data_IF_094249580957
#
_entry.id   IF_094249580957
#
_cell.length_a   1.000
_cell.length_b   1.000
_cell.length_c   1.000
_cell.angle_alpha   90.00
_cell.angle_beta   90.00
_cell.angle_gamma   90.00
#
_symmetry.space_group_name_H-M   'P 1'
#
loop_
_entity.id
_entity.type
_entity.pdbx_description
1 polymer ?
#
# COMPACT_ATOMS: atom_id res chain seq x y z
N UNK A 1 9.75 18.41 -17.46
CA UNK A 1 8.81 19.84 -16.69
C UNK A 1 8.22 21.11 -17.83
N UNK A 2 9.53 21.45 -18.60
CA UNK A 2 9.27 22.47 -19.27
C UNK A 2 8.01 22.41 -20.77
N UNK A 3 7.79 21.22 -20.48
CA UNK A 3 6.56 20.54 -21.92
C UNK A 3 5.24 20.45 -21.53
N UNK A 4 5.28 20.26 -20.60
CA UNK A 4 3.22 20.55 -19.58
C UNK A 4 2.99 22.11 -19.38
N UNK A 5 3.78 22.66 -19.57
CA UNK A 5 3.60 24.60 -19.59
C UNK A 5 3.72 24.71 -21.03
N UNK A 6 3.98 24.11 -21.58
CA UNK A 6 3.97 24.24 -23.28
C UNK A 6 2.78 24.07 -23.94
N UNK A 7 1.92 25.17 -24.65
CA UNK A 7 0.65 24.57 -25.18
C UNK A 7 0.26 23.59 -25.99
N UNK A 8 1.44 23.67 -26.75
CA UNK A 8 1.78 23.16 -28.26
C UNK A 8 2.05 21.21 -27.93
N UNK A 9 2.56 21.48 -26.91
CA UNK A 9 3.38 20.11 -26.35
C UNK A 9 2.17 19.87 -25.08
N UNK A 10 1.14 20.40 -24.51
CA UNK A 10 0.24 19.76 -23.71
C UNK A 10 -1.04 19.71 -24.70
N UNK A 11 -1.16 20.05 -25.62
CA UNK A 11 -2.32 19.66 -26.53
C UNK A 11 -1.85 18.43 -27.13
N UNK A 12 -0.83 18.12 -27.58
CA UNK A 12 -0.29 16.90 -28.07
C UNK A 12 -0.39 15.93 -27.09
N UNK A 13 0.26 16.07 -25.82
CA UNK A 13 -0.44 14.90 -25.12
C UNK A 13 -1.48 14.57 -25.14
N UNK A 14 -2.38 16.24 -24.86
CA UNK A 14 -3.68 15.78 -24.69
C UNK A 14 -4.53 14.46 -25.55
N UNK A 15 -4.34 15.03 -26.78
CA UNK A 15 -4.71 14.51 -27.98
C UNK A 15 -3.98 12.39 -27.89
N UNK A 16 -3.07 12.26 -27.61
CA UNK A 16 -2.69 11.13 -27.34
C UNK A 16 -3.13 10.25 -26.31
N UNK A 17 -3.43 10.98 -25.16
CA UNK A 17 -4.33 10.59 -24.07
C UNK A 17 -5.76 10.16 -24.52
N UNK A 18 -6.21 10.94 -25.28
CA UNK A 18 -7.90 10.44 -25.71
C UNK A 18 -7.65 9.51 -26.95
N UNK A 19 -6.65 9.22 -27.42
CA UNK A 19 -6.57 8.50 -28.67
C UNK A 19 -6.20 6.73 -27.90
N UNK A 20 -5.80 6.86 -27.18
CA UNK A 20 -4.81 5.95 -25.99
C UNK A 20 -4.97 6.08 -24.23
N UNK A 21 -6.39 6.17 -24.11
CA UNK A 21 -6.67 5.90 -23.26
C UNK A 21 -5.98 5.72 -22.00
N UNK A 22 -5.62 5.70 -20.79
CA UNK A 22 -5.44 5.01 -19.78
C UNK A 22 -6.44 4.09 -19.14
N UNK A 23 -5.88 2.95 -18.48
CA UNK A 23 -6.92 2.19 -18.20
C UNK A 23 -7.47 2.26 -16.91
N UNK A 24 -7.65 3.28 -16.19
CA UNK A 24 -8.29 3.84 -15.08
C UNK A 24 -8.95 5.13 -15.68
N UNK A 25 -10.37 5.12 -15.12
CA UNK A 25 -11.04 6.28 -15.25
C UNK A 25 -10.19 7.78 -14.46
N UNK A 26 -10.78 8.66 -15.29
CA UNK A 26 -10.71 10.25 -14.26
C UNK A 26 -11.39 9.93 -12.59
N UNK A 27 -12.08 9.36 -12.42
CA UNK A 27 -12.91 9.16 -11.32
C UNK A 27 -12.40 8.09 -10.40
N UNK A 28 -11.77 7.75 -10.90
CA UNK A 28 -10.83 6.10 -10.13
C UNK A 28 -9.42 6.47 -9.81
N UNK A 29 -8.83 7.93 -9.59
CA UNK A 29 -7.79 8.16 -9.78
C UNK A 29 -8.22 9.21 -8.43
N UNK A 30 -6.86 8.76 -7.63
CA UNK A 30 -7.68 9.44 -6.34
C UNK A 30 -5.89 10.24 -5.76
N UNK A 31 -5.53 11.48 -5.64
CA UNK A 31 -4.40 11.95 -4.75
C UNK A 31 -4.49 12.16 -3.44
N UNK A 32 -3.77 11.68 -2.46
CA UNK A 32 -4.15 11.49 -1.30
C UNK A 32 -3.20 12.35 -0.66
N UNK A 33 -1.92 12.78 -1.51
CA UNK A 33 -1.18 13.81 -0.75
C UNK A 33 -0.47 14.86 -2.19
N UNK A 34 -1.05 16.31 -1.53
CA UNK A 34 -0.76 16.97 -2.98
C UNK A 34 -0.32 18.49 -2.24
N UNK A 35 0.53 19.56 -2.68
CA UNK A 35 0.99 20.25 -1.99
C UNK A 35 0.16 20.98 -1.40
N UNK A 36 -1.00 21.47 -2.43
CA UNK A 36 -2.31 22.47 -2.56
C UNK A 36 -2.95 21.39 -1.36
N UNK A 37 -3.49 22.09 -0.64
CA UNK A 37 -4.73 21.65 0.67
C UNK A 37 -5.74 21.22 -0.10
N UNK A 38 -6.35 22.42 -0.91
CA UNK A 38 -7.92 21.86 -1.40
C UNK A 38 -8.16 21.10 -2.27
N UNK A 39 -6.88 20.40 -3.45
CA UNK A 39 -6.86 19.59 -3.93
C UNK A 39 -6.49 18.19 -2.85
N UNK A 40 -5.91 18.35 -2.44
CA UNK A 40 -5.18 16.96 -1.39
C UNK A 40 -6.37 16.08 -1.13
N UNK A 41 -6.20 14.69 -1.13
CA UNK A 41 -7.10 13.82 -0.65
C UNK A 41 -8.39 14.40 -1.70
N UNK A 42 -8.86 14.07 -2.78
CA UNK A 42 -9.68 13.81 -3.47
C UNK A 42 -9.36 13.85 -4.66
N UNK A 43 -10.73 13.05 -5.08
CA UNK A 43 -10.26 12.16 -6.89
C UNK A 43 -10.38 13.45 -7.80
N UNK A 44 -9.57 13.06 -9.05
CA UNK A 44 -9.22 13.78 -10.30
C UNK A 44 -10.40 14.51 -10.46
N UNK A 45 -11.11 13.79 -10.54
CA UNK A 45 -12.83 14.71 -11.05
C UNK A 45 -13.28 15.37 -9.81
N UNK A 46 -13.31 15.87 -8.87
CA UNK A 46 -12.87 16.63 -7.85
C UNK A 46 -12.03 17.75 -7.94
N UNK A 47 -11.11 17.48 -8.24
CA UNK A 47 -10.05 18.44 -7.97
C UNK A 47 -10.32 19.08 -9.80
N UNK A 48 -10.81 18.73 -10.60
CA UNK A 48 -10.99 19.32 -11.80
C UNK A 48 -12.33 20.35 -11.67
N UNK A 49 -13.26 19.82 -10.94
CA UNK A 49 -14.54 21.04 -9.94
C UNK A 49 -13.63 22.34 -9.38
N UNK A 50 -13.01 21.82 -8.64
CA UNK A 50 -12.17 22.79 -7.59
C UNK A 50 -11.60 23.84 -8.77
N UNK A 51 -10.72 23.15 -9.54
CA UNK A 51 -9.98 23.94 -10.40
C UNK A 51 -10.77 24.60 -11.44
N UNK A 52 -11.83 24.34 -11.58
CA UNK A 52 -12.43 24.73 -12.63
C UNK A 52 -12.37 24.17 -14.04
N UNK A 53 -11.79 23.37 -14.31
CA UNK A 53 -11.07 22.89 -15.33
C UNK A 53 -11.36 21.27 -15.74
N UNK A 54 -10.83 20.95 -17.08
CA UNK A 54 -11.49 19.59 -17.76
C UNK A 54 -10.33 18.83 -16.31
N UNK A 55 -10.72 17.22 -16.45
CA UNK A 55 -10.00 16.49 -15.69
C UNK A 55 -8.46 16.42 -16.29
N UNK A 56 -7.86 16.21 -17.37
CA UNK A 56 -6.46 16.31 -18.22
C UNK A 56 -5.96 17.17 -17.98
N UNK A 57 -6.70 18.33 -18.04
CA UNK A 57 -6.08 20.21 -17.56
C UNK A 57 -5.92 20.42 -16.13
N UNK A 58 -6.44 19.35 -15.38
CA UNK A 58 -6.56 19.16 -13.68
C UNK A 58 -5.43 18.28 -13.93
N UNK A 59 -5.05 17.64 -13.83
CA UNK A 59 -3.98 16.46 -14.23
C UNK A 59 -2.74 16.86 -13.95
N UNK A 60 -2.46 17.32 -15.70
CA UNK A 60 -1.67 17.95 -15.58
C UNK A 60 -0.99 19.72 -14.98
N UNK A 61 -2.25 20.55 -14.21
CA UNK A 61 -1.60 21.17 -12.97
C UNK A 61 -1.14 20.26 -12.07
N UNK A 62 -1.75 19.48 -11.30
CA UNK A 62 -1.19 18.51 -10.46
C UNK A 62 0.08 18.14 -10.60
N UNK A 63 0.37 17.45 -11.98
CA UNK A 63 2.27 17.14 -12.67
C UNK A 63 2.97 18.65 -12.05
N UNK A 64 2.55 19.82 -12.89
CA UNK A 64 3.29 20.79 -12.56
C UNK A 64 3.79 21.05 -11.19
N UNK A 65 2.53 21.48 -10.75
CA UNK A 65 2.77 21.98 -9.47
C UNK A 65 3.57 21.12 -7.78
N UNK A 66 3.24 19.19 -8.69
CA UNK A 66 3.81 18.63 -7.72
C UNK A 66 5.48 18.56 -8.18
N UNK A 67 5.90 19.23 -9.40
CA UNK A 67 7.27 19.53 -9.67
C UNK A 67 8.11 18.35 -10.66
N UNK A 68 6.83 17.42 -11.40
CA UNK A 68 6.81 16.99 -12.69
C UNK A 68 6.56 15.25 -12.32
N UNK A 69 5.86 14.99 -11.04
CA UNK A 69 5.46 13.57 -10.67
C UNK A 69 4.33 13.79 -9.47
N UNK A 70 3.75 13.01 -8.95
CA UNK A 70 2.99 12.75 -8.33
C UNK A 70 2.24 11.57 -7.89
N UNK A 71 2.23 10.91 -6.41
CA UNK A 71 1.65 9.30 -6.78
C UNK A 71 0.00 10.13 -6.70
N UNK A 72 0.04 8.80 -7.11
CA UNK A 72 -1.73 8.44 -7.03
C UNK A 72 -2.29 7.05 -6.80
N UNK A 73 -3.46 7.09 -6.21
CA UNK A 73 -4.25 5.60 -5.69
C UNK A 73 -4.98 5.57 -7.00
N UNK A 74 -4.71 4.28 -7.33
CA UNK A 74 -6.10 3.88 -8.92
C UNK A 74 -6.92 2.57 -8.19
N UNK A 75 -8.26 2.91 -8.69
CA UNK A 75 -9.11 2.29 -8.08
C UNK A 75 -9.78 1.05 -9.15
N UNK A 76 -8.84 0.74 -10.08
CA UNK A 76 -9.26 -0.04 -11.07
C UNK A 76 -9.24 -1.80 -10.96
N UNK A 77 -9.01 -2.06 -9.85
CA UNK A 77 -9.04 -3.64 -9.20
C UNK A 77 -10.45 -4.00 -8.59
N UNK A 78 -10.55 -5.32 -9.67
CA UNK A 78 -12.35 -5.86 -9.21
C UNK A 78 -11.84 -6.78 -8.11
N UNK A 79 -12.61 -6.38 -7.07
CA UNK A 79 -12.48 -7.36 -5.52
C UNK A 79 -12.47 -8.78 -6.25
N UNK A 80 -13.32 -9.56 -7.09
CA UNK A 80 -13.13 -10.94 -7.15
C UNK A 80 -11.75 -11.79 -7.87
N UNK A 81 -11.07 -10.59 -8.40
CA UNK A 81 -9.92 -10.90 -8.72
C UNK A 81 -8.90 -11.00 -7.86
N UNK A 82 -8.92 -10.37 -6.70
CA UNK A 82 -8.29 -10.10 -5.15
C UNK A 82 -8.79 -11.57 -4.77
N UNK A 83 -9.66 -12.08 -4.82
CA UNK A 83 -10.66 -13.37 -3.92
C UNK A 83 -9.94 -14.19 -4.76
N UNK A 84 -9.82 -14.45 -6.21
CA UNK A 84 -9.68 -15.64 -6.55
C UNK A 84 -8.07 -15.69 -6.51
N UNK A 85 -6.82 -14.37 -6.89
CA UNK A 85 -5.70 -14.52 -6.33
C UNK A 85 -5.27 -15.49 -4.77
N UNK A 86 -6.33 -14.63 -4.16
CA UNK A 86 -6.12 -15.76 -2.61
C UNK A 86 -6.37 -16.80 -2.41
N UNK A 87 -7.14 -17.22 -3.27
CA UNK A 87 -8.02 -18.52 -3.19
C UNK A 87 -6.63 -19.64 -4.14
N UNK A 88 -6.02 -19.28 -4.42
CA UNK A 88 -4.65 -19.61 -5.50
C UNK A 88 -3.55 -19.80 -4.58
N UNK A 89 -3.25 -21.73 -4.12
CA UNK A 89 -2.80 -21.86 -3.49
C UNK A 89 -1.14 -21.48 -3.08
N UNK A 90 -0.75 -21.29 -4.48
CA UNK A 90 0.88 -20.76 -4.17
C UNK A 90 0.84 -18.95 -4.16
N UNK A 91 -0.20 -18.62 -3.91
CA UNK A 91 -0.17 -16.94 -4.11
C UNK A 91 0.39 -16.62 -2.51
N UNK A 92 1.11 -15.27 -2.22
CA UNK A 92 1.64 -14.79 -0.97
C UNK A 92 1.06 -12.95 -1.19
N UNK A 93 1.28 -12.73 0.17
CA UNK A 93 0.96 -10.98 0.23
C UNK A 93 2.15 -10.87 0.44
N UNK A 94 1.84 -9.53 -0.39
CA UNK A 94 3.09 -8.07 -0.26
C UNK A 94 2.24 -6.95 -0.49
N UNK A 95 3.11 -6.40 0.11
CA UNK A 95 2.40 -4.76 0.48
C UNK A 95 2.64 -3.77 -0.81
N UNK A 96 3.30 -3.92 -1.13
CA UNK A 96 3.46 -3.16 -2.50
C UNK A 96 3.87 -1.83 -2.50
N UNK A 97 4.30 -1.53 -1.36
CA UNK A 97 4.70 -0.08 -1.21
C UNK A 97 6.17 0.15 -1.03
N UNK A 98 6.68 1.45 -1.53
CA UNK A 98 7.93 2.21 -1.49
C UNK A 98 8.71 2.54 -0.08
N UNK A 99 9.69 2.64 -0.19
CA UNK A 99 10.46 3.03 0.79
C UNK A 99 10.21 4.77 1.75
N UNK A 100 9.22 5.20 2.35
CA UNK A 100 9.13 6.13 2.90
C UNK A 100 10.34 6.86 3.93
N UNK A 101 10.67 7.72 4.14
CA UNK A 101 12.01 8.25 5.26
C UNK A 101 10.86 8.35 6.35
N UNK A 102 11.68 7.76 7.40
CA UNK A 102 11.09 8.42 9.02
C UNK A 102 10.52 9.51 9.03
N UNK A 103 9.13 9.82 9.34
CA UNK A 103 8.50 11.04 9.52
C UNK A 103 7.96 11.74 8.16
N UNK A 104 8.08 10.79 7.30
CA UNK A 104 7.19 11.57 6.08
C UNK A 104 5.76 10.59 6.17
N UNK A 105 4.74 11.05 5.54
CA UNK A 105 3.47 10.66 5.35
C UNK A 105 3.62 9.42 4.29
N UNK A 106 2.52 8.68 4.18
CA UNK A 106 2.70 7.74 3.34
C UNK A 106 1.31 7.95 2.23
N UNK A 107 1.41 7.80 1.09
CA UNK A 107 0.63 8.04 -0.04
C UNK A 107 -0.73 7.10 -0.07
N UNK A 108 -0.45 6.22 0.24
CA UNK A 108 -1.42 4.73 0.69
C UNK A 108 -1.19 3.93 1.69
N UNK A 109 -2.58 3.23 2.08
CA UNK A 109 -2.73 3.17 3.52
C UNK A 109 -1.89 1.12 3.73
N UNK A 110 -1.73 0.61 2.46
CA UNK A 110 -1.37 -0.21 2.30
C UNK A 110 0.47 -0.30 2.90
N UNK A 111 0.60 1.00 2.89
CA UNK A 111 1.98 0.97 4.16
C UNK A 111 2.25 0.37 5.10
N UNK A 112 1.28 0.56 5.94
CA UNK A 112 1.28 0.01 7.16
C UNK A 112 0.03 -0.80 7.84
N UNK A 113 -1.08 -0.88 6.66
CA UNK A 113 -2.30 -1.82 6.65
C UNK A 113 -2.48 -2.64 6.60
N UNK A 114 -1.09 -2.98 5.43
CA UNK A 114 -1.47 -4.34 4.24
C UNK A 114 -2.19 -6.10 5.02
N UNK A 115 -0.91 -6.41 6.08
CA UNK A 115 -1.12 -7.61 6.53
C UNK A 115 -2.53 -7.83 7.39
N UNK A 116 -2.26 -6.71 8.65
CA UNK A 116 -3.96 -6.36 9.20
C UNK A 116 -4.91 -6.70 8.66
N UNK A 117 -5.05 -5.76 7.35
CA UNK A 117 -5.92 -5.54 6.81
C UNK A 117 -6.60 -6.99 5.98
N UNK A 118 -5.77 -7.92 5.76
CA UNK A 118 -6.09 -8.84 4.90
C UNK A 118 -6.20 -9.89 6.05
N UNK A 119 -5.75 -10.36 6.93
CA UNK A 119 -6.27 -11.00 8.11
C UNK A 119 -7.93 -10.16 8.73
N UNK A 120 -7.98 -9.06 9.34
CA UNK A 120 -9.25 -8.04 9.27
C UNK A 120 -10.76 -8.98 8.23
N UNK A 121 -10.28 -8.52 6.21
CA UNK A 121 -10.65 -8.48 5.72
C UNK A 121 -11.31 -10.26 5.02
N UNK A 122 -10.29 -10.50 4.80
CA UNK A 122 -10.40 -12.10 4.22
C UNK A 122 -10.51 -13.11 5.06
N UNK A 123 -9.87 -12.84 6.63
CA UNK A 123 -10.04 -14.14 7.72
C UNK A 123 -11.12 -14.42 7.91
N UNK A 124 -11.29 -12.82 8.93
CA UNK A 124 -12.28 -12.35 9.43
C UNK A 124 -13.31 -12.35 9.37
N UNK A 125 -13.61 -11.33 8.46
CA UNK A 125 -15.12 -10.96 8.10
C UNK A 125 -15.68 -11.80 6.89
N UNK A 126 -14.75 -12.36 5.59
CA UNK A 126 -15.35 -12.79 4.99
C UNK A 126 -15.18 -14.44 4.65
N UNK A 127 -14.11 -15.06 5.78
CA UNK A 127 -13.99 -16.05 5.76
C UNK A 127 -13.85 -16.63 4.66
N UNK A 128 -12.76 -16.04 3.73
CA UNK A 128 -12.43 -16.60 2.45
C UNK A 128 -11.32 -17.64 2.49
N UNK A 129 -10.58 -17.29 3.29
CA UNK A 129 -9.56 -18.13 3.84
C UNK A 129 -9.25 -18.71 5.62
N UNK A 130 -8.54 -19.50 5.76
CA UNK A 130 -8.46 -19.68 7.23
C UNK A 130 -7.15 -19.04 7.74
N UNK A 131 -7.41 -18.56 8.99
CA UNK A 131 -5.88 -17.82 9.70
C UNK A 131 -4.56 -18.60 9.55
N UNK A 132 -4.57 -19.87 9.40
CA UNK A 132 -3.57 -20.44 9.15
C UNK A 132 -2.71 -20.40 7.74
N UNK A 133 -4.33 -20.62 7.14
CA UNK A 133 -3.50 -20.49 5.45
C UNK A 133 -2.83 -19.13 4.90
N UNK A 134 -3.79 -17.94 5.63
CA UNK A 134 -3.50 -16.79 5.45
C UNK A 134 -1.98 -16.50 6.08
N UNK A 135 -1.77 -16.69 7.42
CA UNK A 135 -0.80 -16.83 7.87
C UNK A 135 0.21 -17.60 7.19
N UNK A 136 -0.06 -18.26 6.74
CA UNK A 136 1.22 -19.24 5.81
C UNK A 136 1.63 -18.74 4.49
N UNK A 137 0.92 -17.58 3.71
CA UNK A 137 0.80 -17.00 2.80
C UNK A 137 1.73 -15.76 2.94
N UNK A 138 2.07 -15.29 3.74
CA UNK A 138 2.56 -14.04 4.56
C UNK A 138 3.75 -14.50 5.19
N UNK A 139 4.37 -15.61 5.39
CA UNK A 139 5.44 -16.20 6.54
C UNK A 139 5.94 -17.40 5.74
N UNK A 140 5.43 -18.79 6.11
CA UNK A 140 6.49 -19.45 5.48
C UNK A 140 5.90 -20.30 3.96
N UNK A 141 5.26 -20.04 3.76
CA UNK A 141 4.97 -19.64 1.52
C UNK A 141 5.87 -18.76 1.26
N UNK A 142 6.20 -17.92 2.00
CA UNK A 142 6.90 -15.97 1.17
C UNK A 142 8.39 -16.79 1.39
N UNK A 143 8.66 -17.44 2.55
CA UNK A 143 10.35 -17.98 2.74
C UNK A 143 10.60 -18.73 1.59
N UNK A 144 9.63 -19.95 1.41
CA UNK A 144 9.95 -20.87 0.92
C UNK A 144 10.73 -20.69 -0.90
N UNK A 145 8.94 -19.22 -1.12
CA UNK A 145 9.43 -18.79 -2.48
C UNK A 145 10.71 -18.03 -2.64
N UNK A 146 10.97 -17.35 -2.09
CA UNK A 146 12.39 -16.31 -1.49
C UNK A 146 13.33 -16.86 -1.09
N UNK A 147 13.68 -18.10 -1.08
CA UNK A 147 14.64 -19.20 -0.81
C UNK A 147 15.24 -18.62 0.06
N UNK A 148 14.76 -18.44 1.73
CA UNK A 148 15.05 -17.61 2.84
C UNK A 148 15.51 -18.70 3.82
N UNK A 149 16.41 -18.68 4.15
CA UNK A 149 16.74 -20.19 5.05
C UNK A 149 16.42 -19.72 6.45
N UNK A 150 15.86 -21.01 7.40
CA UNK A 150 15.16 -21.03 8.75
C UNK A 150 14.42 -19.92 9.30
N UNK A 151 13.46 -19.18 8.23
CA UNK A 151 12.57 -18.14 8.42
C UNK A 151 11.55 -18.94 8.15
N UNK A 152 10.53 -17.68 8.46
CA UNK A 152 9.03 -17.90 8.18
C UNK A 152 8.19 -19.14 9.20
N UNK A 153 8.74 -19.86 9.55
CA UNK A 153 7.99 -20.81 10.98
C UNK A 153 8.55 -20.81 12.65
N UNK A 154 7.59 -21.26 13.18
CA UNK A 154 7.48 -21.59 14.37
C UNK A 154 8.51 -22.44 14.47
N UNK A 155 9.74 -22.88 14.70
CA UNK A 155 10.18 -24.35 14.98
C UNK A 155 11.53 -23.71 15.45
N UNK A 156 12.45 -25.22 16.31
CA UNK A 156 13.42 -25.29 16.78
C UNK A 156 14.56 -25.25 15.83
N UNK A 157 15.41 -23.93 16.09
CA UNK A 157 16.60 -23.65 15.41
C UNK A 157 16.55 -22.96 14.42
N UNK A 158 15.18 -22.34 14.20
CA UNK A 158 14.67 -21.21 13.20
C UNK A 158 14.88 -19.98 14.05
N UNK A 159 14.90 -18.68 13.33
CA UNK A 159 14.99 -17.22 13.60
C UNK A 159 13.85 -17.12 13.95
N UNK A 160 14.30 -16.26 15.79
CA UNK A 160 12.93 -15.75 16.65
C UNK A 160 12.42 -14.37 16.03
N UNK A 161 11.61 -14.19 14.80
CA UNK A 161 10.80 -13.57 14.13
C UNK A 161 9.41 -13.65 14.50
N UNK A 162 9.18 -12.93 15.11
CA UNK A 162 7.65 -13.47 15.64
C UNK A 162 7.08 -12.13 15.87
N UNK A 163 5.32 -11.62 15.43
CA UNK A 163 4.56 -11.08 15.57
C UNK A 163 3.67 -11.60 16.73
N UNK A 164 3.10 -10.98 17.68
CA UNK A 164 1.93 -11.24 18.71
C UNK A 164 1.24 -10.35 18.60
N UNK A 165 -0.21 -10.26 18.26
CA UNK A 165 -1.45 -10.27 17.95
C UNK A 165 -2.59 -10.39 18.57
N UNK A 166 -3.48 -9.77 18.91
CA UNK A 166 -5.09 -10.01 19.80
C UNK A 166 -5.89 -10.24 18.24
N UNK A 167 -6.03 -11.54 17.64
CA UNK A 167 -7.14 -11.63 16.50
C UNK A 167 -8.14 -10.91 16.80
N UNK A 168 -8.70 -11.12 17.41
CA UNK A 168 -10.00 -10.53 17.76
C UNK A 168 -10.23 -8.62 17.80
N UNK A 169 -9.33 -8.38 18.21
CA UNK A 169 -9.13 -6.64 18.79
C UNK A 169 -7.86 -6.05 17.02
N UNK A 170 -7.50 -7.17 16.51
CA UNK A 170 -6.83 -6.68 15.73
C UNK A 170 -7.73 -5.73 14.43
N UNK A 171 -7.23 -4.51 14.24
CA UNK A 171 -8.00 -3.69 13.17
C UNK A 171 -6.43 -3.03 12.23
N UNK A 172 -7.00 -2.91 10.97
CA UNK A 172 -6.35 -2.64 9.94
C UNK A 172 -6.04 -0.72 10.04
N UNK A 173 -7.19 -0.29 9.90
CA UNK A 173 -7.39 1.23 10.20
C UNK A 173 -7.35 1.85 8.96
N UNK A 174 -7.41 0.73 7.72
CA UNK A 174 -7.05 1.38 6.42
C UNK A 174 -8.31 2.69 5.93
N UNK A 175 -7.26 3.58 5.51
CA UNK A 175 -8.09 4.76 5.05
C UNK A 175 -7.27 5.35 4.00
N UNK A 176 -7.85 5.19 3.05
CA UNK A 176 -6.94 6.42 1.55
C UNK A 176 -6.64 7.63 1.90
N UNK A 177 -8.01 8.50 2.68
CA UNK A 177 -7.82 9.91 3.08
C UNK A 177 -7.19 9.79 4.48
N UNK A 178 -6.76 8.90 4.49
CA UNK A 178 -5.86 9.29 6.45
C UNK A 178 -4.65 7.68 6.08
N UNK A 179 -3.65 7.60 4.75
CA UNK A 179 -3.11 6.83 4.55
C UNK A 179 -2.09 6.09 5.91
N UNK A 180 -1.53 6.96 6.72
CA UNK A 180 -0.75 6.43 8.05
C UNK A 180 -1.71 6.08 9.12
N UNK A 181 -3.02 5.65 9.08
CA UNK A 181 -3.72 5.25 10.25
C UNK A 181 -2.72 3.61 10.78
N UNK A 182 -2.45 4.29 11.96
CA UNK A 182 -1.72 2.88 12.31
C UNK A 182 -2.58 1.46 12.75
N UNK A 183 -2.24 0.34 11.83
CA UNK A 183 -3.17 -0.97 13.07
C UNK A 183 -3.44 -0.68 14.12
N UNK A 184 -3.99 -1.48 14.97
CA UNK A 184 -4.21 -1.94 16.14
C UNK A 184 -4.30 -3.17 15.88
N UNK A 185 -3.86 -3.73 17.64
CA UNK A 185 -3.82 -5.21 18.45
C UNK A 185 -3.04 -6.03 17.96
N UNK A 186 -1.40 -5.53 17.71
CA UNK A 186 -0.39 -5.76 17.08
C UNK A 186 0.50 -5.50 18.65
N UNK A 187 0.17 -6.70 19.62
CA UNK A 187 1.52 -6.39 20.34
C UNK A 187 2.71 -5.97 20.41
N UNK A 188 3.57 -6.73 19.92
CA UNK A 188 5.09 -6.82 19.70
C UNK A 188 5.35 -7.59 18.16
N UNK A 189 6.57 -7.07 17.60
CA UNK A 189 7.34 -7.57 17.08
C UNK A 189 8.50 -7.72 17.17
N UNK A 190 8.90 -9.32 16.88
CA UNK A 190 10.66 -9.70 17.76
C UNK A 190 10.93 -10.19 16.28
N UNK A 191 12.25 -9.26 16.17
CA UNK A 191 13.37 -9.79 14.68
C UNK A 191 14.52 -10.30 15.54
N UNK A 192 15.02 -11.53 14.83
CA UNK A 192 16.26 -11.99 15.60
C UNK A 192 15.91 -12.22 17.19
N UNK A 193 14.97 -12.31 17.29
CA UNK A 193 15.09 -12.66 18.91
C UNK A 193 15.24 -10.99 20.17
N UNK A 194 14.82 -9.78 19.32
CA UNK A 194 14.82 -8.77 19.96
C UNK A 194 13.83 -8.21 19.53
N UNK A 195 13.14 -7.35 20.29
CA UNK A 195 12.19 -6.74 20.41
C UNK A 195 12.07 -5.72 19.51
N UNK A 196 11.55 -5.04 18.37
CA UNK A 196 11.23 -4.47 16.96
C UNK A 196 9.98 -3.45 17.53
N UNK A 197 8.90 -3.77 17.62
CA UNK A 197 8.28 -3.49 17.94
C UNK A 197 6.96 -3.66 18.74
N UNK A 198 6.86 -1.87 20.29
CA UNK A 198 6.32 -2.26 21.32
C UNK A 198 5.06 -1.26 21.74
N UNK A 199 4.19 -1.58 22.39
CA UNK A 199 3.70 -0.98 22.56
C UNK A 199 2.70 0.54 21.75
N UNK A 200 2.60 0.05 20.59
CA UNK A 200 2.13 0.71 19.63
C UNK A 200 3.24 1.58 18.59
N UNK A 201 4.55 1.47 18.58
CA UNK A 201 5.43 2.32 18.56
C UNK A 201 6.92 1.39 17.79
N UNK A 202 7.60 1.65 16.52
CA UNK A 202 8.85 0.78 16.56
C UNK A 202 10.00 1.33 17.68
N UNK A 203 10.71 0.41 18.10
CA UNK A 203 11.99 0.78 18.89
C UNK A 203 12.98 1.36 17.91
N UNK A 204 14.22 1.56 19.14
CA UNK A 204 15.24 2.21 18.01
C UNK A 204 16.22 1.31 17.96
N UNK A 205 15.58 0.12 18.50
CA UNK A 205 16.42 -1.33 17.63
C UNK A 205 16.22 -1.74 16.24
N UNK A 206 17.77 -1.72 15.77
CA UNK A 206 17.78 -2.48 14.29
C UNK A 206 18.04 -3.84 14.19
N UNK A 207 18.12 -5.20 14.47
CA UNK A 207 17.94 -6.45 15.11
C UNK A 207 18.31 -7.27 13.45
N UNK A 208 17.50 -6.38 12.49
CA UNK A 208 17.57 -6.86 10.91
C UNK A 208 19.16 -7.83 10.25
N UNK A 209 18.87 -7.99 9.61
CA UNK A 209 19.93 -8.87 8.96
C UNK A 209 20.00 -8.90 7.60
N UNK A 210 21.00 -8.81 6.85
CA UNK A 210 21.32 -8.94 5.22
C UNK A 210 20.68 -10.39 5.01
N UNK A 211 19.39 -10.85 4.08
CA UNK A 211 19.59 -12.32 3.79
C UNK A 211 20.57 -12.63 2.99
N UNK A 212 21.44 -13.55 2.60
CA UNK A 212 22.35 -14.02 2.21
C UNK A 212 21.47 -15.28 1.54
N UNK A 213 22.18 -15.99 0.25
CA UNK A 213 21.60 -16.98 -0.28
C UNK A 213 22.23 -18.27 0.02
#
# INVERSE_FOLDING_TARGET
MKNLSDPETAAKIKKEMEEKPYYASYDEMFFPLLKNPETSGKFLTEIADVLQKDPIDALFSIIIDEGGSSLMVEFTMYEEDIRSALRYPESVVGSDNFAIPRGMQSNHPRHVCCFPYMIEKYVRKEKLVSLPEMVSKMTGKTAKIFGIPDRGLIKEGYWADIVIFDYDKMRSNMDYKKPDAKPTGISKVIVNGVIAYEEGEATETRPGRVIEP
#
